data_IF_063246364246
#
_entry.id   IF_063246364246
#
_cell.length_a   1.000
_cell.length_b   1.000
_cell.length_c   1.000
_cell.angle_alpha   90.00
_cell.angle_beta   90.00
_cell.angle_gamma   90.00
#
_symmetry.space_group_name_H-M   'P 1'
#
loop_
_entity.id
_entity.type
_entity.pdbx_description
1 polymer ?
#
# COMPACT_ATOMS: atom_id res chain seq x y z
N UNK A 1 -4.09 -59.23 -34.15
CA UNK A 1 -3.04 -58.02 -33.26
C UNK A 1 -4.46 -57.58 -32.62
N UNK A 2 -4.43 -57.47 -31.24
CA UNK A 2 -5.48 -56.71 -30.80
C UNK A 2 -4.66 -55.65 -29.82
N UNK A 3 -5.52 -54.41 -30.23
CA UNK A 3 -4.64 -53.07 -29.61
C UNK A 3 -6.34 -53.02 -28.87
N UNK A 4 -5.51 -52.72 -27.41
CA UNK A 4 -6.13 -52.52 -25.83
C UNK A 4 -5.94 -51.16 -26.42
N UNK A 5 -7.45 -50.16 -26.00
CA UNK A 5 -7.59 -48.66 -26.00
C UNK A 5 -7.54 -48.51 -24.51
N UNK A 6 -6.30 -47.81 -23.94
CA UNK A 6 -6.46 -47.20 -22.37
C UNK A 6 -7.30 -45.99 -22.35
N UNK A 7 -8.12 -46.21 -21.49
CA UNK A 7 -8.87 -44.99 -21.24
C UNK A 7 -8.29 -43.53 -20.82
N UNK A 8 -8.81 -42.47 -20.77
CA UNK A 8 -7.75 -41.07 -20.25
C UNK A 8 -8.04 -41.30 -18.98
N UNK A 9 -7.33 -40.31 -18.28
CA UNK A 9 -6.93 -39.94 -16.74
C UNK A 9 -8.40 -39.25 -16.05
N UNK A 10 -8.86 -39.14 -15.26
CA UNK A 10 -9.84 -38.33 -14.59
C UNK A 10 -8.97 -36.97 -14.34
N UNK A 11 -10.05 -36.30 -15.04
CA UNK A 11 -9.91 -34.80 -14.84
C UNK A 11 -9.66 -34.24 -13.45
N UNK A 12 -8.50 -33.97 -13.13
CA UNK A 12 -8.64 -33.71 -11.45
C UNK A 12 -9.07 -32.31 -11.24
N UNK A 13 -10.38 -32.06 -10.38
CA UNK A 13 -11.40 -30.85 -10.40
C UNK A 13 -9.82 -30.11 -9.91
N UNK A 14 -10.46 -29.33 -11.20
CA UNK A 14 -9.77 -27.31 -10.81
C UNK A 14 -10.54 -26.82 -9.80
N UNK A 15 -9.97 -26.56 -9.01
CA UNK A 15 -9.97 -25.71 -7.82
C UNK A 15 -10.80 -24.53 -8.59
N UNK A 16 -12.08 -24.33 -9.04
CA UNK A 16 -12.87 -22.88 -9.28
C UNK A 16 -12.23 -22.31 -7.67
N UNK A 17 -11.60 -21.47 -7.84
CA UNK A 17 -11.56 -20.76 -6.72
C UNK A 17 -13.09 -19.70 -7.25
N UNK A 18 -14.21 -20.19 -6.94
CA UNK A 18 -15.14 -19.65 -6.30
C UNK A 18 -15.03 -18.43 -5.47
N UNK A 19 -15.81 -17.19 -6.16
CA UNK A 19 -15.31 -16.05 -5.29
C UNK A 19 -15.68 -15.96 -3.90
N UNK A 20 -14.53 -16.35 -3.54
CA UNK A 20 -14.25 -16.37 -1.53
C UNK A 20 -15.34 -15.11 -1.74
N UNK A 21 -16.09 -14.88 -0.91
CA UNK A 21 -17.35 -13.59 -0.06
C UNK A 21 -16.52 -13.14 1.09
N UNK A 22 -14.89 -13.32 1.74
CA UNK A 22 -14.06 -13.27 2.14
C UNK A 22 -13.77 -11.99 1.92
N UNK A 23 -13.78 -11.29 3.13
CA UNK A 23 -13.23 -10.01 3.03
C UNK A 23 -11.99 -9.97 2.83
N UNK A 24 -11.56 -8.58 2.21
CA UNK A 24 -9.71 -8.10 1.59
C UNK A 24 -8.66 -8.70 2.73
N UNK A 25 -9.01 -8.66 3.86
CA UNK A 25 -8.51 -9.55 5.14
C UNK A 25 -8.80 -9.96 5.71
N UNK A 26 -9.17 -11.76 6.20
CA UNK A 26 -10.11 -12.46 7.40
C UNK A 26 -9.20 -11.74 8.18
N UNK A 27 -8.20 -11.51 8.83
CA UNK A 27 -7.28 -11.45 10.01
C UNK A 27 -8.06 -10.41 10.43
N UNK A 28 -8.27 -8.82 9.39
CA UNK A 28 -8.63 -8.09 9.83
C UNK A 28 -9.85 -7.59 10.39
N UNK A 29 -11.01 -8.31 9.27
CA UNK A 29 -12.14 -8.95 10.13
C UNK A 29 -12.77 -9.50 11.52
N UNK A 30 -11.33 -10.38 11.66
CA UNK A 30 -11.51 -11.37 13.10
C UNK A 30 -11.05 -9.95 14.35
N UNK A 31 -9.90 -9.34 13.61
CA UNK A 31 -9.95 -8.36 14.88
C UNK A 31 -10.34 -7.02 15.19
N UNK A 32 -11.38 -6.84 13.96
CA UNK A 32 -12.65 -6.08 14.45
C UNK A 32 -13.62 -6.66 15.28
N UNK A 33 -13.81 -8.32 15.34
CA UNK A 33 -15.02 -8.80 15.76
C UNK A 33 -14.28 -9.29 17.45
N UNK A 34 -13.15 -9.48 17.41
CA UNK A 34 -12.78 -9.15 19.01
C UNK A 34 -12.51 -7.66 19.17
N UNK A 35 -12.79 -7.06 18.92
CA UNK A 35 -12.70 -5.27 19.18
C UNK A 35 -11.06 -5.30 19.79
N UNK A 36 -10.37 -5.98 19.01
CA UNK A 36 -8.61 -5.62 19.29
C UNK A 36 -8.11 -4.19 19.04
N UNK A 37 -7.25 -3.81 20.26
CA UNK A 37 -6.60 -2.39 20.22
C UNK A 37 -5.18 -2.83 19.53
N UNK A 38 -4.31 -2.26 18.89
CA UNK A 38 -3.18 -2.51 18.62
C UNK A 38 -2.88 -2.06 17.31
N UNK A 39 -2.07 -3.01 16.52
CA UNK A 39 -1.34 -2.24 15.17
C UNK A 39 -1.33 -3.69 14.11
N UNK A 40 -1.62 -3.56 13.22
CA UNK A 40 -1.49 -4.29 12.05
C UNK A 40 -0.50 -4.14 10.96
N UNK A 41 0.34 -5.33 10.95
CA UNK A 41 1.62 -5.13 10.31
C UNK A 41 1.92 -5.94 9.11
N UNK A 42 1.38 -5.43 8.02
CA UNK A 42 1.54 -5.94 6.74
C UNK A 42 2.64 -5.44 5.67
N UNK A 43 3.16 -6.08 4.35
CA UNK A 43 4.21 -5.98 3.72
C UNK A 43 4.19 -4.21 3.12
N UNK A 44 2.96 -3.99 2.87
CA UNK A 44 3.07 -2.60 2.67
C UNK A 44 2.49 -1.63 3.32
N UNK A 45 2.54 -1.99 4.85
CA UNK A 45 2.22 -0.75 5.82
C UNK A 45 1.34 -1.43 6.93
N UNK A 46 0.91 -0.49 7.74
CA UNK A 46 0.18 -0.39 9.17
C UNK A 46 -0.99 0.09 9.09
N UNK A 47 -1.49 -0.70 9.88
CA UNK A 47 -3.35 -0.38 10.12
C UNK A 47 -3.35 -0.08 11.82
N UNK A 48 -3.63 0.55 12.59
CA UNK A 48 -3.72 0.90 13.87
C UNK A 48 -5.14 0.66 14.03
N UNK A 49 -5.51 0.01 14.89
CA UNK A 49 -6.95 -0.68 15.41
C UNK A 49 -6.93 -0.15 17.00
N UNK A 50 -8.24 0.63 17.28
CA UNK A 50 -8.86 0.70 18.29
C UNK A 50 -10.31 0.12 18.92
N UNK A 51 -10.58 -0.46 19.93
CA UNK A 51 -12.15 -1.03 19.90
C UNK A 51 -12.89 -1.46 18.74
N UNK A 52 -11.54 -2.31 17.43
CA UNK A 52 -11.99 -3.30 16.10
C UNK A 52 -12.09 -2.31 15.27
N UNK A 53 -12.14 -0.56 15.17
CA UNK A 53 -12.19 -0.19 14.30
C UNK A 53 -10.63 0.35 13.85
N UNK A 54 -10.31 0.76 12.71
CA UNK A 54 -9.63 1.76 12.14
C UNK A 54 -9.17 2.74 12.60
N UNK A 55 -8.14 3.21 13.41
CA UNK A 55 -8.02 4.56 13.59
C UNK A 55 -7.02 5.33 13.03
N UNK A 56 -5.73 4.89 12.37
CA UNK A 56 -5.07 5.45 11.77
C UNK A 56 -4.35 4.38 10.36
N UNK A 57 -3.71 4.54 9.19
CA UNK A 57 -2.88 3.42 8.68
C UNK A 57 -1.67 4.50 7.73
N UNK A 58 -0.50 3.81 7.68
CA UNK A 58 0.18 4.39 7.00
C UNK A 58 0.68 3.20 5.69
N UNK A 59 1.41 3.90 4.56
CA UNK A 59 1.85 2.74 4.29
C UNK A 59 2.99 3.51 3.12
N UNK A 60 4.14 3.27 2.55
CA UNK A 60 5.33 3.85 2.33
C UNK A 60 4.82 3.85 0.56
N UNK A 61 3.82 3.69 0.61
CA UNK A 61 3.20 4.33 -1.38
C UNK A 61 2.61 5.35 -1.18
N UNK A 62 1.76 6.17 0.02
CA UNK A 62 1.39 7.39 0.14
C UNK A 62 1.93 8.25 0.68
N UNK A 63 1.80 9.21 0.40
CA UNK A 63 2.41 10.81 1.57
C UNK A 63 1.64 10.70 2.88
N UNK A 64 2.27 11.08 3.69
CA UNK A 64 1.13 11.18 4.75
C UNK A 64 1.10 12.28 5.50
N UNK A 65 0.15 12.37 6.31
CA UNK A 65 -0.26 13.93 6.55
C UNK A 65 0.37 15.08 6.63
N UNK A 66 1.71 15.11 7.68
CA UNK A 66 3.01 16.14 7.13
C UNK A 66 3.09 16.54 6.16
N UNK A 67 3.28 15.54 4.87
CA UNK A 67 3.42 15.54 3.16
C UNK A 67 1.96 16.39 2.87
N UNK A 68 1.26 15.69 3.24
CA UNK A 68 0.00 17.22 2.72
C UNK A 68 -0.45 17.86 3.01
N UNK A 69 -0.38 18.33 4.39
CA UNK A 69 -0.74 19.44 4.78
C UNK A 69 0.65 20.45 4.59
N UNK A 70 1.64 19.88 4.32
CA UNK A 70 2.80 21.01 4.02
C UNK A 70 2.39 21.40 2.39
N UNK A 71 2.18 20.61 1.74
CA UNK A 71 1.92 21.05 0.25
C UNK A 71 1.19 21.91 0.07
N UNK A 72 -0.21 21.47 0.84
CA UNK A 72 -1.84 22.50 0.52
C UNK A 72 -1.27 23.71 1.42
N UNK A 73 -0.09 24.30 2.01
CA UNK A 73 0.23 25.76 2.81
C UNK A 73 -0.66 25.15 4.27
N UNK A 74 -1.48 24.00 4.31
CA UNK A 74 -2.33 24.19 5.76
C UNK A 74 -1.77 23.82 7.53
N UNK A 75 -0.11 23.47 7.16
CA UNK A 75 0.61 23.49 8.32
C UNK A 75 1.82 23.58 7.80
N UNK A 76 2.58 24.49 8.15
CA UNK A 76 4.27 24.35 8.23
C UNK A 76 4.84 23.38 8.94
N UNK A 77 5.71 22.68 8.42
CA UNK A 77 6.27 21.62 9.11
C UNK A 77 6.98 21.71 10.35
N UNK A 78 7.75 23.23 10.66
CA UNK A 78 7.72 23.00 11.91
C UNK A 78 7.00 23.01 13.27
N UNK A 79 5.85 23.71 12.96
CA UNK A 79 4.82 23.85 13.50
C UNK A 79 4.28 22.10 13.51
N UNK A 80 4.17 21.39 12.91
CA UNK A 80 3.72 19.92 12.79
C UNK A 80 5.28 18.73 13.67
N UNK A 81 6.42 19.41 13.51
CA UNK A 81 7.41 19.19 14.67
C UNK A 81 7.14 18.64 15.70
N UNK A 82 6.84 20.36 16.07
CA UNK A 82 6.57 20.62 17.69
C UNK A 82 5.49 20.50 18.11
N UNK A 83 4.56 20.33 17.27
CA UNK A 83 3.19 19.29 18.03
C UNK A 83 3.35 17.97 17.95
N UNK A 84 4.31 17.30 17.26
CA UNK A 84 4.84 15.84 17.89
C UNK A 84 5.79 15.97 19.06
N UNK A 85 6.45 16.86 18.61
CA UNK A 85 7.70 16.67 20.21
C UNK A 85 6.17 16.75 21.41
N UNK A 86 5.80 18.08 21.28
CA UNK A 86 4.94 17.81 22.53
C UNK A 86 3.44 17.27 22.97
N UNK A 87 3.09 16.43 22.57
CA UNK A 87 1.74 15.30 22.35
C UNK A 87 1.99 14.03 21.85
N UNK A 88 3.20 13.62 21.29
CA UNK A 88 3.14 12.36 20.50
C UNK A 88 3.46 11.14 21.73
N UNK A 89 4.58 11.70 22.55
CA UNK A 89 4.34 10.64 23.95
C UNK A 89 3.17 10.41 24.47
N UNK A 90 2.18 10.87 24.27
CA UNK A 90 0.87 10.69 25.11
C UNK A 90 -0.11 10.35 23.65
N UNK A 91 0.21 10.15 22.73
CA UNK A 91 -0.84 9.80 21.07
C UNK A 91 -2.25 10.74 21.21
N UNK A 92 -1.46 12.47 21.18
CA UNK A 92 -2.65 12.90 21.70
C UNK A 92 -2.13 14.43 20.02
N UNK A 93 -1.02 13.97 19.21
CA UNK A 93 -0.96 15.24 18.44
C UNK A 93 -2.47 16.19 17.49
N UNK A 94 -2.92 15.14 16.89
CA UNK A 94 -4.10 15.37 16.54
C UNK A 94 -4.80 16.62 17.27
N UNK A 95 -5.05 15.99 18.59
CA UNK A 95 -6.33 16.92 19.86
C UNK A 95 -5.32 18.37 19.60
N UNK A 96 -3.72 17.66 19.98
CA UNK A 96 -3.09 19.56 20.50
C UNK A 96 -2.99 20.60 19.25
N UNK A 97 -3.42 20.06 18.04
CA UNK A 97 -2.96 21.11 16.97
C UNK A 97 -4.54 21.26 17.30
N UNK A 98 -5.65 21.04 17.11
CA UNK A 98 -6.85 21.25 17.36
C UNK A 98 -7.42 22.57 18.29
N UNK A 99 -6.83 21.94 19.79
CA UNK A 99 -6.82 22.52 21.28
C UNK A 99 -5.97 23.60 20.71
N UNK A 100 -4.76 24.07 20.26
CA UNK A 100 -4.18 24.92 20.10
C UNK A 100 -4.05 26.04 18.73
N UNK A 101 -5.40 25.64 18.01
CA UNK A 101 -5.88 26.36 17.21
C UNK A 101 -4.87 26.37 15.79
N UNK A 102 -4.22 25.12 15.73
CA UNK A 102 -3.22 24.94 14.60
C UNK A 102 -3.79 24.59 13.44
N UNK A 103 -4.94 23.81 13.39
CA UNK A 103 -5.68 22.67 12.32
C UNK A 103 -6.94 23.19 12.80
N UNK A 104 -8.00 23.44 12.12
CA UNK A 104 -9.77 23.12 12.73
C UNK A 104 -10.38 21.76 12.90
N UNK A 105 -10.97 20.86 13.74
CA UNK A 105 -11.20 19.90 13.53
C UNK A 105 -12.05 19.56 12.09
N UNK A 106 -12.73 19.98 11.93
CA UNK A 106 -13.18 19.44 10.20
C UNK A 106 -11.81 19.10 9.40
N UNK A 107 -10.80 20.07 8.99
CA UNK A 107 -9.79 20.21 8.64
C UNK A 107 -8.95 18.68 8.72
N UNK A 108 -8.60 18.27 10.20
CA UNK A 108 -8.47 17.64 10.67
C UNK A 108 -8.70 15.92 9.97
N UNK A 109 -9.90 16.24 10.18
CA UNK A 109 -11.06 14.65 10.04
C UNK A 109 -10.14 14.39 8.78
N UNK A 110 -10.89 15.60 7.58
CA UNK A 110 -10.84 15.29 5.98
C UNK A 110 -9.76 14.75 5.84
N UNK A 111 -8.67 15.42 6.21
CA UNK A 111 -7.50 15.04 5.58
C UNK A 111 -7.05 13.65 6.25
N UNK A 112 -7.53 13.45 7.34
CA UNK A 112 -6.94 12.09 8.04
C UNK A 112 -7.84 10.98 7.69
N UNK A 113 -8.92 11.39 7.14
CA UNK A 113 -9.80 9.95 6.29
C UNK A 113 -9.03 9.71 5.14
N UNK A 114 -8.80 11.01 4.51
CA UNK A 114 -7.96 11.00 3.18
C UNK A 114 -6.96 10.21 2.98
N UNK A 115 -6.35 10.48 3.78
CA UNK A 115 -4.76 9.46 3.92
C UNK A 115 -5.08 7.97 4.74
N UNK A 116 -5.86 7.75 5.44
CA UNK A 116 -6.36 6.62 5.92
C UNK A 116 -7.27 5.90 4.90
N UNK A 117 -7.95 6.36 4.04
CA UNK A 117 -8.33 5.12 3.20
C UNK A 117 -7.48 5.08 1.72
N UNK A 118 -6.03 6.16 1.99
CA UNK A 118 -5.48 6.24 0.57
C UNK A 118 -4.35 5.23 1.03
N UNK A 119 -3.70 5.08 2.42
CA UNK A 119 -3.03 4.21 2.75
C UNK A 119 -3.47 2.58 3.02
N UNK A 120 -4.61 2.41 3.15
CA UNK A 120 -5.08 1.17 3.84
C UNK A 120 -5.60 0.43 2.20
N UNK A 121 -5.76 1.32 1.26
CA UNK A 121 -5.61 0.62 -0.26
C UNK A 121 -4.25 -0.44 -0.31
N UNK A 122 -3.27 0.69 -0.08
CA UNK A 122 -1.88 -0.35 -0.16
C UNK A 122 -1.98 -1.26 0.66
N UNK A 123 -1.81 -1.12 2.15
CA UNK A 123 -1.95 -2.29 2.71
C UNK A 123 -2.66 -2.92 2.79
N UNK A 124 -4.18 -3.22 2.60
CA UNK A 124 -4.95 -4.30 2.32
C UNK A 124 -4.52 -5.25 0.42
N UNK A 125 -3.79 -4.49 -0.03
CA UNK A 125 -3.19 -5.06 -0.90
C UNK A 125 -2.91 -6.53 -0.69
N UNK A 126 -2.59 -7.35 -2.16
CA UNK A 126 -2.13 -8.67 -2.32
C UNK A 126 -0.92 -8.63 -1.26
N UNK A 127 -0.25 -9.77 -1.01
CA UNK A 127 0.56 -9.53 -0.30
C UNK A 127 1.14 -11.09 0.14
N UNK A 128 2.66 -11.20 -0.16
CA UNK A 128 3.29 -12.94 0.15
C UNK A 128 3.61 -12.95 1.48
N UNK A 129 3.50 -11.87 1.83
CA UNK A 129 4.46 -12.06 3.04
C UNK A 129 3.24 -12.04 4.93
N UNK A 130 3.80 -12.73 5.80
CA UNK A 130 3.24 -12.73 6.54
C UNK A 130 2.42 -11.80 7.93
N UNK A 131 1.41 -11.46 7.94
CA UNK A 131 0.80 -10.31 8.63
C UNK A 131 1.25 -11.06 10.21
N UNK A 132 1.50 -10.05 10.67
CA UNK A 132 1.69 -9.48 12.37
C UNK A 132 0.60 -8.80 12.90
N UNK A 133 0.15 -8.91 13.94
CA UNK A 133 -0.71 -8.04 15.08
C UNK A 133 0.17 -7.71 16.43
N UNK A 134 0.24 -6.64 16.86
CA UNK A 134 0.80 -6.24 18.14
C UNK A 134 -0.50 -5.47 18.74
N UNK A 135 -0.85 -6.39 20.17
CA UNK A 135 -1.39 -5.67 20.94
C UNK A 135 -1.36 -4.45 21.68
N UNK A 136 -1.88 -3.28 21.67
CA UNK A 136 -1.83 -2.25 22.70
C UNK A 136 -0.99 -1.15 22.27
N UNK A 137 -0.41 -0.80 21.25
CA UNK A 137 0.32 -0.16 20.10
C UNK A 137 -0.61 0.42 19.62
N UNK A 138 -0.52 2.30 19.93
CA UNK A 138 -1.42 3.20 19.35
C UNK A 138 -0.44 4.16 18.87
N UNK A 139 -0.84 4.52 17.83
CA UNK A 139 -0.57 5.47 17.07
C UNK A 139 -0.32 7.08 17.17
N UNK A 140 1.04 8.14 17.52
CA UNK A 140 0.97 8.78 18.38
C UNK A 140 0.17 10.05 17.89
N UNK A 141 -0.33 9.76 16.67
CA UNK A 141 -2.01 10.85 16.30
C UNK A 141 -2.83 11.02 17.32
N UNK A 142 -3.26 9.75 17.59
CA UNK A 142 -4.17 10.09 18.37
C UNK A 142 -5.29 9.50 18.06
N UNK A 143 -6.62 9.55 18.15
CA UNK A 143 -7.68 9.05 18.04
C UNK A 143 -8.18 10.13 16.90
N UNK A 144 -8.46 10.27 16.12
CA UNK A 144 -9.32 11.16 15.08
C UNK A 144 -10.62 11.15 14.64
N UNK A 145 -10.32 9.63 14.10
CA UNK A 145 -12.09 9.40 13.24
C UNK A 145 -11.98 8.11 13.00
N UNK A 146 -12.57 7.18 13.87
CA UNK A 146 -12.27 5.64 13.76
C UNK A 146 -13.10 5.32 12.60
N UNK A 147 -12.94 4.25 11.85
CA UNK A 147 -13.36 4.13 10.83
C UNK A 147 -13.40 2.82 10.86
N UNK A 148 -14.78 1.86 10.45
CA UNK A 148 -15.07 0.09 10.54
C UNK A 148 -14.40 0.08 9.59
N UNK A 149 -14.16 -1.34 10.36
CA UNK A 149 -13.34 -2.11 9.42
C UNK A 149 -14.12 -2.87 7.84
N UNK A 150 -15.41 -2.94 8.05
CA UNK A 150 -16.31 -3.59 6.95
C UNK A 150 -16.32 -2.21 6.36
N UNK A 151 -16.54 -1.01 6.33
CA UNK A 151 -16.25 0.48 5.59
C UNK A 151 -14.88 0.42 5.27
N UNK A 152 -13.88 0.31 5.42
CA UNK A 152 -12.61 0.72 4.72
C UNK A 152 -12.45 -0.56 3.58
N UNK A 153 -12.82 -2.16 4.13
CA UNK A 153 -12.66 -2.81 3.09
C UNK A 153 -13.50 -2.99 1.99
N UNK A 154 -14.91 -2.36 2.08
CA UNK A 154 -15.75 -1.75 0.72
C UNK A 154 -15.33 -0.74 -0.15
N UNK A 155 -14.43 0.57 0.80
CA UNK A 155 -13.87 1.47 0.14
C UNK A 155 -12.80 0.57 -0.89
N UNK A 156 -11.77 -0.24 -0.20
CA UNK A 156 -10.68 -0.91 -0.97
C UNK A 156 -11.36 -1.68 -2.64
N UNK A 157 -12.19 -2.87 -2.03
CA UNK A 157 -12.87 -2.68 -3.28
C UNK A 157 -13.25 -2.03 -4.48
N UNK A 158 -13.80 -1.32 -4.19
CA UNK A 158 -14.83 -0.42 -4.86
C UNK A 158 -13.26 0.59 -5.38
N UNK A 159 -12.20 0.87 -5.06
CA UNK A 159 -11.00 1.74 -5.24
C UNK A 159 -10.60 0.77 -6.77
N UNK A 160 -10.60 -0.71 -5.96
CA UNK A 160 -9.97 -1.66 -6.92
C UNK A 160 -10.85 -1.37 -8.48
N UNK A 161 -12.38 -1.98 -7.85
CA UNK A 161 -12.75 -2.09 -9.21
C UNK A 161 -13.19 -0.70 -10.05
N UNK A 162 -12.51 0.39 -9.54
CA UNK A 162 -12.37 1.53 -10.62
C UNK A 162 -11.21 1.73 -11.16
N UNK A 163 -10.10 1.57 -10.82
CA UNK A 163 -9.14 1.47 -11.47
C UNK A 163 -8.86 0.31 -12.56
N UNK A 164 -9.41 -0.69 -12.14
CA UNK A 164 -9.85 -2.32 -13.52
C UNK A 164 -10.50 -1.40 -14.67
N UNK A 165 -11.69 -0.72 -14.07
CA UNK A 165 -13.04 0.18 -14.94
C UNK A 165 -12.18 0.97 -15.83
N UNK A 166 -10.58 1.75 -15.70
CA UNK A 166 -10.27 2.65 -16.41
C UNK A 166 -9.20 1.98 -17.41
N UNK A 167 -8.42 1.09 -17.00
CA UNK A 167 -7.45 0.64 -17.38
C UNK A 167 -7.09 -1.01 -16.44
N UNK A 168 -7.54 -1.80 -17.06
CA UNK A 168 -7.05 -3.75 -16.16
C UNK A 168 -5.45 -3.79 -16.01
N UNK A 169 -4.38 -3.49 -16.68
CA UNK A 169 -3.40 -3.80 -16.49
C UNK A 169 -3.03 -2.98 -15.32
N UNK A 170 -2.09 -3.35 -14.05
CA UNK A 170 -2.09 -2.66 -12.84
C UNK A 170 -0.18 -2.53 -13.20
N UNK A 171 0.74 -3.02 -13.67
CA UNK A 171 1.85 -2.91 -14.42
C UNK A 171 2.18 -1.17 -13.65
N UNK A 172 1.50 -0.05 -14.67
CA UNK A 172 1.36 1.07 -14.30
C UNK A 172 1.46 1.75 -12.78
N UNK A 173 0.58 0.72 -11.69
CA UNK A 173 0.36 1.40 -9.92
C UNK A 173 1.79 1.24 -9.91
N UNK A 174 3.06 0.09 -10.25
CA UNK A 174 4.51 0.01 -9.30
C UNK A 174 5.59 -0.23 -9.90
N UNK A 175 5.32 -0.41 -11.30
CA UNK A 175 7.06 -0.19 -12.02
C UNK A 175 6.77 1.21 -12.11
N UNK A 176 8.48 1.44 -12.44
CA UNK A 176 8.48 2.91 -13.20
C UNK A 176 7.66 3.02 -14.54
N UNK A 177 7.64 4.59 -15.10
CA UNK A 177 6.60 4.57 -15.43
C UNK A 177 7.62 6.03 -16.72
N UNK A 178 7.18 5.33 -17.95
CA UNK A 178 7.58 5.99 -19.18
C UNK A 178 6.56 6.36 -20.27
N UNK A 179 7.05 7.94 -20.69
CA UNK A 179 5.75 8.01 -21.56
C UNK A 179 6.36 7.98 -22.80
N UNK A 180 4.79 7.21 -23.47
CA UNK A 180 5.03 7.23 -24.67
C UNK A 180 4.98 8.23 -25.35
N UNK A 181 5.81 8.07 -26.66
CA UNK A 181 5.61 8.79 -27.67
C UNK A 181 4.54 9.01 -28.61
N UNK A 182 3.91 10.05 -29.00
CA UNK A 182 2.64 9.99 -30.09
C UNK A 182 2.93 11.28 -30.83
N UNK A 183 2.99 10.85 -32.05
CA UNK A 183 2.99 11.97 -32.90
C UNK A 183 1.89 13.51 -32.77
N UNK A 184 0.73 13.10 -33.06
CA UNK A 184 -0.40 13.79 -32.18
C UNK A 184 -1.11 13.09 -31.13
N UNK A 185 -0.53 13.82 -29.73
CA UNK A 185 -1.54 13.67 -28.26
C UNK A 185 -2.96 14.12 -28.32
N UNK A 186 -3.91 13.61 -27.38
CA UNK A 186 -5.24 13.67 -27.52
C UNK A 186 -4.92 15.13 -26.60
N UNK A 187 -5.85 16.29 -26.04
CA UNK A 187 -5.55 17.07 -25.03
C UNK A 187 -5.76 16.32 -24.05
N UNK A 188 -4.73 16.84 -22.64
CA UNK A 188 -4.75 16.07 -21.67
C UNK A 188 -4.77 17.34 -20.69
N UNK A 189 -6.37 17.08 -19.77
CA UNK A 189 -6.23 18.09 -18.68
C UNK A 189 -4.97 18.27 -17.87
N UNK A 190 -5.45 19.65 -17.36
CA UNK A 190 -3.89 20.41 -16.38
C UNK A 190 -3.52 19.17 -15.44
N UNK A 191 -4.60 18.82 -15.00
CA UNK A 191 -4.23 17.77 -13.82
C UNK A 191 -3.35 16.32 -13.80
N UNK A 192 -3.73 16.36 -15.24
CA UNK A 192 -3.21 14.72 -15.67
C UNK A 192 -1.49 15.22 -16.50
N UNK A 193 -1.70 16.62 -16.99
CA UNK A 193 -0.28 17.20 -16.88
C UNK A 193 0.58 17.17 -16.09
N UNK A 194 0.42 17.73 -15.16
CA UNK A 194 1.45 17.89 -13.69
C UNK A 194 1.25 16.19 -13.60
N UNK A 195 0.60 15.59 -13.66
CA UNK A 195 1.69 13.52 -13.57
C UNK A 195 2.35 13.27 -14.30
N UNK A 196 2.05 13.74 -15.43
CA UNK A 196 2.82 13.31 -17.14
C UNK A 196 4.31 14.13 -16.79
N UNK A 197 4.07 15.34 -16.37
CA UNK A 197 5.41 16.04 -15.97
C UNK A 197 6.59 15.48 -15.51
N UNK A 198 5.75 14.41 -14.51
CA UNK A 198 6.84 14.08 -13.47
C UNK A 198 7.55 12.51 -14.17
N UNK A 199 6.95 12.38 -14.97
CA UNK A 199 7.18 10.48 -15.92
C UNK A 199 8.33 11.23 -16.19
N UNK A 200 9.56 10.48 -15.89
CA UNK A 200 10.90 10.28 -16.11
C UNK A 200 11.83 8.69 -16.60
N UNK A 201 11.02 7.64 -16.11
CA UNK A 201 11.43 7.07 -16.74
C UNK A 201 12.22 5.80 -15.13
N UNK A 202 11.93 6.48 -14.17
CA UNK A 202 12.87 5.69 -12.97
C UNK A 202 11.25 6.02 -11.73
N UNK A 203 10.28 7.24 -11.87
CA UNK A 203 9.49 7.47 -10.97
C UNK A 203 8.84 6.23 -11.09
N UNK A 204 8.24 5.59 -10.07
CA UNK A 204 6.53 4.93 -9.89
C UNK A 204 5.57 5.97 -9.59
N UNK A 205 4.31 5.39 -9.27
CA UNK A 205 3.07 5.95 -9.20
C UNK A 205 3.04 6.58 -7.87
N UNK A 206 4.00 6.05 -6.64
CA UNK A 206 3.93 6.43 -5.15
C UNK A 206 5.07 7.75 -5.51
N UNK A 207 6.09 7.47 -6.19
CA UNK A 207 6.73 8.52 -6.27
C UNK A 207 6.65 9.93 -6.86
N UNK A 208 5.68 9.52 -8.19
CA UNK A 208 4.84 10.89 -8.58
C UNK A 208 3.93 11.74 -7.70
N UNK A 209 3.40 10.63 -6.85
CA UNK A 209 2.11 10.91 -5.62
C UNK A 209 3.43 12.34 -4.43
N UNK A 210 4.21 11.72 -3.97
CA UNK A 210 5.17 11.89 -3.01
C UNK A 210 5.53 13.56 -3.66
N UNK A 211 6.13 13.67 -4.97
CA UNK A 211 6.58 14.73 -5.47
C UNK A 211 5.40 15.43 -5.71
N UNK A 212 3.98 15.56 -5.66
CA UNK A 212 2.92 16.20 -6.09
C UNK A 212 2.70 16.72 -4.70
N UNK A 213 2.93 15.57 -3.66
CA UNK A 213 2.29 15.59 -2.67
C UNK A 213 0.58 15.80 -2.40
N UNK A 214 0.26 14.68 -3.26
CA UNK A 214 -1.09 14.23 -3.70
C UNK A 214 -1.31 12.93 -3.04
N UNK A 215 -2.83 12.67 -2.83
CA UNK A 215 -2.87 10.86 -2.31
C UNK A 215 -2.48 10.63 -3.25
N UNK A 216 -2.08 9.15 -3.17
CA UNK A 216 -1.45 8.17 -4.15
C UNK A 216 -2.49 7.34 -5.25
N UNK A 217 -3.61 7.39 -4.17
CA UNK A 217 -4.97 6.97 -5.22
C UNK A 217 -5.73 7.56 -6.52
N UNK A 218 -5.57 8.83 -6.07
CA UNK A 218 -5.33 9.56 -7.01
C UNK A 218 -4.73 10.17 -8.42
N UNK A 219 -3.54 9.75 -7.80
CA UNK A 219 -2.30 9.99 -9.05
C UNK A 219 -2.23 8.52 -9.62
N UNK A 220 -3.00 7.19 -9.23
CA UNK A 220 -3.34 6.06 -9.86
C UNK A 220 -4.22 6.51 -10.54
N UNK A 221 -5.78 6.87 -10.52
CA UNK A 221 -6.86 7.25 -11.64
C UNK A 221 -6.08 8.39 -12.50
N UNK A 222 -5.61 9.18 -12.09
CA UNK A 222 -4.86 9.80 -13.44
C UNK A 222 -4.12 9.23 -14.30
N UNK A 223 -3.05 8.37 -14.06
CA UNK A 223 -2.09 7.40 -14.62
C UNK A 223 -2.98 6.26 -15.57
N UNK A 224 -3.78 5.55 -15.02
CA UNK A 224 -4.34 4.83 -15.55
C UNK A 224 -4.80 5.19 -16.74
N UNK A 225 -5.90 6.69 -16.60
CA UNK A 225 -6.46 7.68 -17.98
C UNK A 225 -5.21 7.69 -18.39
N UNK A 226 -4.04 8.06 -18.07
CA UNK A 226 -2.79 8.47 -19.76
C UNK A 226 -2.36 7.17 -19.86
N UNK A 227 -2.40 6.11 -19.38
CA UNK A 227 -2.16 4.67 -19.82
C UNK A 227 -3.38 3.79 -20.65
N UNK A 228 -4.69 4.50 -20.34
CA UNK A 228 -6.02 4.03 -21.79
C UNK A 228 -5.53 4.93 -22.30
N UNK A 229 -4.75 6.28 -22.51
CA UNK A 229 -4.84 6.84 -24.02
C UNK A 229 -3.31 6.97 -24.45
N UNK A 230 -2.91 5.97 -24.18
CA UNK A 230 -1.31 5.49 -25.14
C UNK A 230 -0.24 6.55 -24.86
N UNK A 231 -0.34 7.43 -23.50
CA UNK A 231 0.56 8.48 -23.04
C UNK A 231 1.66 7.94 -22.25
N UNK A 232 1.37 7.15 -21.32
CA UNK A 232 1.83 6.52 -20.30
C UNK A 232 1.83 4.95 -20.53
N UNK A 233 3.60 4.23 -19.75
CA UNK A 233 3.53 2.96 -20.30
C UNK A 233 4.43 2.77 -19.07
N UNK A 234 4.02 1.17 -18.03
CA UNK A 234 4.90 1.23 -17.52
C UNK A 234 6.13 0.55 -17.97
N UNK A 235 7.48 1.18 -17.47
CA UNK A 235 8.68 0.55 -17.89
C UNK A 235 8.74 -0.97 -17.82
N UNK A 236 9.74 -1.48 -18.87
CA UNK A 236 9.72 -3.08 -18.90
C UNK A 236 10.60 -3.23 -17.46
N UNK A 237 10.63 -4.20 -17.20
CA UNK A 237 11.17 -4.40 -15.73
C UNK A 237 12.71 -4.65 -16.21
N UNK A 238 13.77 -4.28 -15.77
CA UNK A 238 14.89 -4.45 -15.89
C UNK A 238 15.25 -6.21 -15.77
N UNK A 239 15.66 -6.69 -17.50
CA UNK A 239 16.09 -7.63 -17.28
C UNK A 239 17.15 -7.75 -16.01
N UNK A 240 16.96 -8.67 -14.76
CA UNK A 240 18.10 -8.85 -14.29
C UNK A 240 19.37 -9.32 -14.73
N UNK A 241 20.56 -9.06 -14.95
CA UNK A 241 21.86 -9.81 -15.56
C UNK A 241 21.60 -11.41 -14.88
N UNK A 242 21.58 -12.30 -15.47
CA UNK A 242 21.74 -14.30 -14.94
C UNK A 242 22.93 -13.80 -13.52
N UNK A 243 22.12 -13.95 -12.71
CA UNK A 243 23.02 -14.65 -11.33
C UNK A 243 24.61 -15.08 -11.46
N UNK A 244 25.61 -15.00 -11.43
CA UNK A 244 26.35 -16.03 -11.80
C UNK A 244 25.74 -17.25 -11.08
N UNK A 245 26.09 -18.68 -11.56
CA UNK A 245 25.71 -19.87 -11.22
C UNK A 245 26.79 -20.09 -9.69
N UNK A 246 27.94 -19.88 -10.26
CA UNK A 246 28.48 -19.44 -8.60
C UNK A 246 28.05 -19.10 -7.38
N UNK A 247 27.06 -17.97 -7.01
CA UNK A 247 25.90 -17.79 -6.23
C UNK A 247 25.21 -18.78 -5.67
N UNK A 248 24.46 -19.80 -6.74
CA UNK A 248 23.95 -20.72 -6.54
C UNK A 248 24.26 -21.40 -6.22
N UNK A 249 24.91 -22.14 -6.30
CA UNK A 249 26.02 -23.27 -5.56
C UNK A 249 26.08 -23.33 -3.96
N UNK A 250 25.00 -24.47 -3.31
CA UNK A 250 25.18 -24.58 -2.20
C UNK A 250 26.75 -24.49 -1.43
N UNK A 251 27.34 -23.25 -0.90
CA UNK A 251 28.64 -23.62 -0.28
C UNK A 251 28.77 -24.62 0.44
N UNK A 252 29.74 -25.71 0.40
CA UNK A 252 30.36 -26.69 0.69
C UNK A 252 31.14 -26.69 2.12
N UNK A 253 31.41 -24.99 2.28
CA UNK A 253 32.12 -24.54 2.94
C UNK A 253 31.60 -25.04 4.25
N UNK A 254 32.76 -25.35 5.13
CA UNK A 254 32.42 -25.93 6.55
C UNK A 254 31.84 -24.72 8.01
N UNK A 255 32.19 -23.48 7.82
CA UNK A 255 31.88 -22.59 8.08
C UNK A 255 30.64 -22.30 8.39
N UNK A 256 29.93 -22.13 6.82
CA UNK A 256 28.65 -21.86 6.56
C UNK A 256 27.44 -23.25 6.96
N UNK A 257 28.29 -23.94 7.60
CA UNK A 257 27.30 -25.09 7.89
C UNK A 257 27.36 -25.22 9.53
N UNK A 258 28.41 -24.47 10.14
CA UNK A 258 28.55 -24.80 11.60
C UNK A 258 27.82 -23.61 11.77
N UNK A 259 27.74 -22.32 10.87
CA UNK A 259 27.00 -21.09 11.48
C UNK A 259 25.30 -21.28 11.39
N UNK A 260 24.82 -22.22 10.48
CA UNK A 260 23.63 -22.50 10.33
C UNK A 260 23.43 -23.43 11.91
N UNK A 261 24.01 -24.25 12.12
CA UNK A 261 24.22 -25.20 13.37
C UNK A 261 23.96 -24.04 14.76
N UNK A 262 24.62 -23.09 14.98
CA UNK A 262 24.63 -22.45 16.14
C UNK A 262 23.54 -21.48 15.94
N UNK A 263 22.71 -21.10 14.63
CA UNK A 263 21.72 -19.93 14.61
C UNK A 263 19.87 -21.19 14.93
N UNK A 264 20.61 -22.43 14.57
CA UNK A 264 19.53 -23.22 14.61
C UNK A 264 19.55 -23.64 16.41
N UNK A 265 20.71 -23.97 17.23
CA UNK A 265 20.85 -23.98 18.04
C UNK A 265 20.10 -23.26 19.11
N UNK A 266 20.09 -21.66 18.90
CA UNK A 266 20.33 -20.57 19.77
C UNK A 266 18.42 -19.76 19.34
N UNK A 267 17.87 -20.88 18.08
CA UNK A 267 16.64 -20.28 18.11
C UNK A 267 15.67 -21.88 18.56
N UNK A 268 15.83 -22.93 19.14
CA UNK A 268 15.32 -23.99 19.95
C UNK A 268 15.69 -23.13 21.63
N UNK A 269 16.27 -22.16 21.85
CA UNK A 269 16.00 -21.85 23.22
C UNK A 269 14.80 -21.10 23.30
#
# INVERSE_FOLDING_TARGET
MTTVRTPPPPRLPLRDRAADTGGVSPMLSRLAAERATGVLIRERGTLYLADGDVVHAESPATPGLDVLFAARGVLDAEVWREAVAAAGARHRVGRFLVDTGRIAEGALELCHLGSLYDAAYFVLGASSTPTRFRYGAAHWLGIVRPVPVAALERETVRRRELLHRIWPDPATDTAPLVRAHLAAGPSVPLRQEAVLVRVDGVRTAADVSLALGRPAFHTLVDLRRLAAAGLVTAAAPAQQPPVPSVLTQPSADPDVALLRRLRDALEAL
#
